data_IF_283802992203
#
_entry.id   IF_283802992203
#
_cell.length_a   1.000
_cell.length_b   1.000
_cell.length_c   1.000
_cell.angle_alpha   90.00
_cell.angle_beta   90.00
_cell.angle_gamma   90.00
#
_symmetry.space_group_name_H-M   'P 1'
#
loop_
_entity.id
_entity.type
_entity.pdbx_description
1 polymer ?
#
# COMPACT_ATOMS: atom_id res chain seq x y z
N UNK A 1 28.55 18.14 54.51
CA UNK A 1 28.45 17.86 53.03
C UNK A 1 27.45 17.17 52.29
N UNK A 2 26.40 18.19 51.49
CA UNK A 2 25.14 18.32 50.95
C UNK A 2 25.01 18.15 49.74
N UNK A 3 23.51 17.52 49.51
CA UNK A 3 23.42 18.26 47.80
C UNK A 3 23.62 16.18 46.98
N UNK A 4 22.84 15.88 46.75
CA UNK A 4 22.24 15.83 45.12
C UNK A 4 21.74 14.08 45.58
N UNK A 5 20.34 13.81 46.21
CA UNK A 5 19.60 13.11 45.79
C UNK A 5 17.68 13.16 45.80
N UNK A 6 18.12 14.47 44.84
CA UNK A 6 16.70 15.08 44.91
C UNK A 6 16.09 14.83 43.25
N UNK A 7 15.81 13.94 42.88
CA UNK A 7 15.48 13.98 40.87
C UNK A 7 15.14 12.87 40.27
N UNK A 8 14.16 11.74 40.84
CA UNK A 8 14.08 10.62 40.66
C UNK A 8 12.48 10.26 40.50
N UNK A 9 11.69 11.17 41.46
CA UNK A 9 10.15 11.32 41.24
C UNK A 9 9.66 11.74 39.92
N UNK A 10 10.48 12.57 39.18
CA UNK A 10 9.88 12.92 38.04
C UNK A 10 9.68 11.80 36.94
N UNK A 11 10.46 10.76 37.69
CA UNK A 11 10.89 9.60 36.38
C UNK A 11 9.56 9.21 35.51
N UNK A 12 8.36 9.16 35.85
CA UNK A 12 7.01 8.35 34.56
C UNK A 12 6.58 9.46 34.41
N UNK A 13 6.49 10.76 34.48
CA UNK A 13 5.68 12.01 34.32
C UNK A 13 6.66 12.86 32.96
N UNK A 14 7.99 12.54 33.33
CA UNK A 14 8.97 13.03 32.15
C UNK A 14 9.14 12.11 31.45
N UNK A 15 8.68 10.82 31.44
CA UNK A 15 8.19 9.80 30.19
C UNK A 15 7.02 9.39 29.89
N UNK A 16 6.24 10.16 30.52
CA UNK A 16 4.86 10.16 29.92
C UNK A 16 4.73 11.53 28.78
N UNK A 17 5.20 12.60 29.11
CA UNK A 17 5.31 14.05 28.60
C UNK A 17 6.26 13.74 27.22
N UNK A 18 7.20 13.07 26.98
CA UNK A 18 8.24 12.77 26.47
C UNK A 18 7.66 11.45 25.35
N UNK A 19 6.57 10.60 25.71
CA UNK A 19 5.95 9.42 25.01
C UNK A 19 5.05 10.43 24.14
N UNK A 20 3.80 11.30 25.19
CA UNK A 20 2.97 12.51 24.63
C UNK A 20 3.88 13.33 23.38
N UNK A 21 4.76 13.24 23.30
CA UNK A 21 5.44 14.37 22.66
C UNK A 21 5.78 13.74 21.41
N UNK A 22 6.29 12.79 21.66
CA UNK A 22 6.77 11.77 20.42
C UNK A 22 5.44 11.00 19.90
N UNK A 23 4.43 11.26 20.10
CA UNK A 23 3.40 10.42 19.57
C UNK A 23 2.71 12.15 18.98
N UNK A 24 2.91 12.69 18.82
CA UNK A 24 2.66 13.46 18.62
C UNK A 24 3.25 14.42 17.30
N UNK A 25 4.69 14.06 17.08
CA UNK A 25 5.55 14.62 16.04
C UNK A 25 5.74 13.33 15.15
N UNK A 26 6.02 12.04 15.93
CA UNK A 26 6.33 10.74 14.92
C UNK A 26 4.78 10.35 14.65
N UNK A 27 3.73 10.33 15.12
CA UNK A 27 2.44 10.13 15.09
C UNK A 27 2.30 10.01 13.73
N UNK A 28 1.80 11.46 13.32
CA UNK A 28 1.21 11.78 11.94
C UNK A 28 2.13 11.52 10.63
N UNK A 29 3.50 11.68 10.93
CA UNK A 29 4.71 10.74 9.80
C UNK A 29 4.78 9.66 9.66
N UNK A 30 4.09 8.63 10.71
CA UNK A 30 4.17 7.19 10.62
C UNK A 30 2.44 6.93 9.64
N UNK A 31 2.09 7.50 10.32
CA UNK A 31 0.42 7.79 9.71
C UNK A 31 0.70 8.16 7.80
N UNK A 32 1.06 9.56 7.97
CA UNK A 32 1.76 9.71 6.43
C UNK A 32 2.09 8.87 5.37
N UNK A 33 3.50 7.89 6.06
CA UNK A 33 4.34 7.28 5.32
C UNK A 33 3.30 5.93 4.99
N UNK A 34 2.36 5.26 6.35
CA UNK A 34 1.37 4.60 6.20
C UNK A 34 0.63 5.18 4.44
N UNK A 35 -0.34 6.26 4.53
CA UNK A 35 -1.45 6.74 3.93
C UNK A 35 -0.74 6.18 2.52
N UNK A 36 0.52 6.95 2.14
CA UNK A 36 1.55 7.01 0.78
C UNK A 36 1.65 5.95 0.16
N UNK A 37 2.07 4.59 0.99
CA UNK A 37 2.26 3.57 0.87
C UNK A 37 0.63 2.44 0.22
N UNK A 38 -0.17 3.07 0.68
CA UNK A 38 -1.49 3.15 0.42
C UNK A 38 -1.96 3.16 -0.67
N UNK A 39 -1.71 4.72 -1.29
CA UNK A 39 -2.19 5.73 -2.07
C UNK A 39 -0.88 5.13 -3.83
N UNK A 40 0.03 4.92 -3.01
CA UNK A 40 1.29 4.28 -4.27
C UNK A 40 0.92 3.42 -4.72
N UNK A 41 0.41 2.37 -3.81
CA UNK A 41 -0.12 1.10 -3.77
C UNK A 41 -1.09 1.10 -4.88
N UNK A 42 -2.45 1.64 -4.60
CA UNK A 42 -3.32 1.84 -5.26
C UNK A 42 -3.19 2.40 -6.79
N UNK A 43 -1.96 3.53 -7.01
CA UNK A 43 -1.69 4.33 -8.23
C UNK A 43 -1.31 2.88 -8.93
N UNK A 44 -0.33 2.26 -8.62
CA UNK A 44 0.40 1.18 -9.27
C UNK A 44 -0.72 -0.20 -9.69
N UNK A 45 -1.59 -0.28 -9.26
CA UNK A 45 -2.63 -1.15 -9.56
C UNK A 45 -3.68 -0.51 -10.76
N UNK A 46 -4.00 0.73 -10.70
CA UNK A 46 -4.13 1.27 -11.84
C UNK A 46 -3.55 1.19 -13.09
N UNK A 47 -2.17 1.46 -13.39
CA UNK A 47 -1.55 1.32 -14.02
C UNK A 47 -1.45 0.24 -14.40
N UNK A 48 -1.34 -0.76 -13.63
CA UNK A 48 -1.39 -2.48 -14.38
C UNK A 48 -2.72 -2.93 -14.58
N UNK A 49 -3.76 -2.42 -14.45
CA UNK A 49 -4.82 -2.52 -14.70
C UNK A 49 -5.14 -2.22 -16.61
N UNK A 50 -4.74 -0.70 -16.44
CA UNK A 50 -4.92 -0.04 -17.84
C UNK A 50 -3.87 -0.80 -18.90
N UNK A 51 -3.00 -0.95 -18.60
CA UNK A 51 -2.06 -1.96 -18.93
C UNK A 51 -2.35 -2.98 -19.41
N UNK A 52 -3.23 -3.93 -18.64
CA UNK A 52 -3.58 -5.21 -19.21
C UNK A 52 -4.48 -5.35 -19.76
N UNK A 53 -5.64 -4.29 -19.36
CA UNK A 53 -7.05 -3.89 -20.60
C UNK A 53 -6.55 -3.41 -21.93
N UNK A 54 -4.78 -2.74 -21.97
CA UNK A 54 -4.80 -2.31 -23.56
C UNK A 54 -4.20 -3.76 -24.08
N UNK A 55 -3.20 -4.80 -23.75
CA UNK A 55 -2.44 -5.43 -24.00
C UNK A 55 -3.87 -6.84 -24.74
N UNK A 56 -5.38 -7.32 -23.53
CA UNK A 56 -5.90 -7.43 -23.59
C UNK A 56 -6.95 -7.34 -24.68
N UNK A 57 -6.94 -5.93 -25.44
CA UNK A 57 -7.13 -5.79 -26.40
C UNK A 57 -6.58 -5.83 -27.98
N UNK A 58 -5.30 -6.29 -27.89
CA UNK A 58 -4.74 -6.64 -28.96
C UNK A 58 -5.21 -7.77 -29.75
N UNK A 59 -5.79 -8.94 -29.50
CA UNK A 59 -6.96 -9.41 -30.23
C UNK A 59 -7.74 -8.69 -31.15
N UNK A 60 -8.24 -7.92 -30.77
CA UNK A 60 -9.52 -6.99 -31.53
C UNK A 60 -8.90 -6.04 -32.93
N UNK A 61 -7.27 -6.07 -32.61
CA UNK A 61 -6.71 -5.48 -33.38
C UNK A 61 -6.55 -6.76 -34.64
N UNK A 62 -6.29 -7.69 -34.16
CA UNK A 62 -6.16 -8.56 -35.09
C UNK A 62 -7.24 -9.07 -36.15
N UNK A 63 -8.89 -8.79 -35.27
CA UNK A 63 -10.11 -8.90 -36.06
C UNK A 63 -10.42 -7.81 -37.42
N UNK A 64 -10.19 -6.24 -36.70
CA UNK A 64 -9.99 -5.57 -37.32
C UNK A 64 -9.35 -5.22 -38.78
N UNK A 65 -7.66 -6.21 -38.39
CA UNK A 65 -6.30 -5.20 -39.41
C UNK A 65 -6.45 -6.93 -40.23
N UNK A 66 -7.17 -7.49 -40.61
CA UNK A 66 -6.51 -9.03 -41.17
C UNK A 66 -5.54 -9.30 -42.11
N UNK A 67 -4.91 -8.08 -42.44
CA UNK A 67 -4.02 -7.74 -43.31
C UNK A 67 -2.40 -8.04 -42.11
N UNK A 68 -2.75 -8.23 -40.95
CA UNK A 68 -1.58 -8.54 -39.93
C UNK A 68 -1.74 -9.82 -39.81
N UNK A 69 -2.04 -10.92 -40.40
CA UNK A 69 -1.90 -12.37 -39.95
C UNK A 69 -0.64 -12.82 -40.38
N UNK A 70 0.46 -12.32 -40.56
CA UNK A 70 1.97 -12.46 -40.72
C UNK A 70 2.60 -11.95 -39.24
N UNK A 71 1.91 -11.58 -37.93
CA UNK A 71 2.11 -10.85 -36.86
C UNK A 71 1.49 -11.76 -35.82
N UNK A 72 0.80 -12.56 -36.36
CA UNK A 72 -0.50 -13.70 -35.78
C UNK A 72 0.39 -13.57 -34.37
N UNK A 73 2.21 -14.32 -34.08
CA UNK A 73 2.55 -15.06 -32.98
C UNK A 73 2.70 -13.65 -32.59
N UNK A 74 3.74 -12.41 -32.87
CA UNK A 74 3.72 -11.60 -31.59
C UNK A 74 2.33 -10.99 -31.23
N UNK A 75 1.42 -10.67 -31.62
CA UNK A 75 -0.22 -10.94 -31.44
C UNK A 75 -0.90 -11.48 -30.30
N UNK A 76 -0.65 -12.80 -30.46
CA UNK A 76 -1.33 -13.84 -29.02
C UNK A 76 -0.18 -13.52 -28.61
N UNK A 77 1.14 -13.36 -28.16
CA UNK A 77 2.39 -13.34 -27.06
C UNK A 77 1.97 -11.99 -26.43
N UNK A 78 1.12 -10.63 -27.13
CA UNK A 78 1.08 -9.63 -26.19
C UNK A 78 -0.51 -9.94 -25.45
N UNK A 79 -1.38 -10.50 -26.05
CA UNK A 79 -2.39 -11.04 -25.44
C UNK A 79 -2.41 -11.80 -24.67
N UNK A 80 -1.26 -13.39 -24.31
CA UNK A 80 -0.70 -13.79 -22.74
C UNK A 80 -0.09 -12.96 -21.81
N UNK A 81 0.93 -11.89 -22.57
CA UNK A 81 1.31 -11.31 -21.37
C UNK A 81 0.37 -10.14 -20.79
N UNK A 82 -0.69 -9.93 -21.65
CA UNK A 82 -1.81 -9.14 -20.85
C UNK A 82 -2.32 -9.98 -19.38
N UNK A 83 -3.12 -11.44 -20.08
CA UNK A 83 -3.40 -12.00 -18.59
C UNK A 83 -2.62 -12.34 -17.70
N UNK A 84 -1.17 -12.31 -18.12
CA UNK A 84 -0.01 -12.53 -17.25
C UNK A 84 -0.28 -11.36 -16.21
N UNK A 85 -0.82 -9.86 -16.64
CA UNK A 85 -0.32 -8.64 -16.22
C UNK A 85 -1.56 -8.68 -15.20
N UNK A 86 -2.91 -9.30 -15.70
CA UNK A 86 -4.03 -9.50 -15.07
C UNK A 86 -3.78 -10.57 -13.99
N UNK A 87 -3.11 -10.87 -13.66
CA UNK A 87 -2.98 -12.31 -12.44
C UNK A 87 -2.30 -11.53 -11.41
N UNK A 88 -1.25 -10.86 -12.15
CA UNK A 88 -0.19 -10.12 -11.44
C UNK A 88 -1.15 -8.92 -10.48
N UNK A 89 -2.26 -8.19 -11.16
CA UNK A 89 -2.75 -7.21 -10.93
C UNK A 89 -3.86 -8.03 -9.88
N UNK A 90 -4.70 -8.60 -10.10
CA UNK A 90 -5.57 -10.18 -8.96
C UNK A 90 -4.42 -10.36 -7.52
N UNK A 91 -3.46 -10.79 -7.75
CA UNK A 91 -2.29 -11.05 -6.69
C UNK A 91 -2.21 -9.50 -5.82
N UNK A 92 -1.58 -8.63 -6.77
CA UNK A 92 -1.58 -7.30 -5.71
C UNK A 92 -2.32 -6.83 -5.60
N UNK A 93 -3.70 -7.00 -5.90
CA UNK A 93 -5.23 -6.28 -5.13
C UNK A 93 -5.47 -7.10 -4.03
N UNK A 94 -5.35 -8.43 -3.90
CA UNK A 94 -5.27 -9.60 -2.67
C UNK A 94 -4.42 -9.09 -1.91
N UNK A 95 -2.95 -8.35 -1.98
CA UNK A 95 -1.97 -8.51 -0.69
C UNK A 95 -2.79 -6.96 -0.76
N UNK A 96 -3.04 -5.90 -1.46
CA UNK A 96 -3.40 -4.43 -1.01
C UNK A 96 -4.34 -4.55 0.07
N UNK A 97 -5.43 -5.70 -0.11
CA UNK A 97 -6.44 -5.96 0.38
C UNK A 97 -6.03 -6.37 2.00
N UNK A 98 -5.50 -7.46 1.88
CA UNK A 98 -4.71 -7.78 3.16
C UNK A 98 -4.10 -6.82 3.98
N UNK A 99 -3.06 -6.13 3.42
CA UNK A 99 -2.33 -4.95 3.86
C UNK A 99 -3.26 -4.18 4.86
N UNK A 100 -4.68 -3.39 4.05
CA UNK A 100 -5.23 -2.72 4.18
C UNK A 100 -6.17 -2.93 5.51
N UNK A 101 -7.04 -4.12 5.40
CA UNK A 101 -7.12 -4.89 6.66
C UNK A 101 -6.69 -5.16 7.68
N UNK A 102 -5.01 -5.16 7.71
CA UNK A 102 -4.06 -5.53 8.91
C UNK A 102 -3.93 -3.94 9.48
N UNK A 103 -4.04 -2.76 8.41
CA UNK A 103 -3.64 -1.64 9.21
C UNK A 103 -5.07 -1.29 9.81
N UNK A 104 -6.20 -1.68 9.20
CA UNK A 104 -7.42 -1.17 10.10
C UNK A 104 -7.73 -2.35 11.19
N UNK A 105 -7.44 -3.46 11.39
CA UNK A 105 -7.58 -4.15 12.83
C UNK A 105 -6.36 -3.50 13.75
N UNK A 106 -5.52 -3.18 13.01
CA UNK A 106 -4.34 -2.63 14.57
C UNK A 106 -4.72 -0.92 14.57
N UNK A 107 -5.39 -0.52 13.50
CA UNK A 107 -6.05 1.31 14.28
C UNK A 107 -7.22 0.91 15.45
N UNK A 108 -7.54 -0.18 14.95
CA UNK A 108 -9.18 -0.18 15.19
C UNK A 108 -8.95 -0.93 17.21
N UNK A 109 -7.95 -1.71 17.22
CA UNK A 109 -7.41 -2.39 18.53
C UNK A 109 -6.78 -0.94 19.66
N UNK A 110 -5.93 -0.44 18.26
CA UNK A 110 -5.51 1.08 18.83
C UNK A 110 -6.62 1.73 19.45
N UNK A 111 -7.52 2.41 18.57
CA UNK A 111 -8.84 2.78 19.26
C UNK A 111 -9.51 1.98 20.22
N UNK A 112 -9.41 1.04 20.43
CA UNK A 112 -10.28 0.40 21.49
C UNK A 112 -9.49 0.49 22.84
N UNK A 113 -8.29 0.84 22.94
CA UNK A 113 -7.13 0.79 24.15
C UNK A 113 -7.59 2.64 24.23
N UNK A 114 -7.92 3.38 23.56
CA UNK A 114 -7.64 4.83 23.82
C UNK A 114 -8.97 5.01 24.32
N UNK A 115 -10.26 4.26 23.76
CA UNK A 115 -11.20 4.87 24.72
C UNK A 115 -11.70 3.88 25.56
N UNK A 116 -12.11 4.20 26.98
CA UNK A 116 -12.27 3.51 28.04
C UNK A 116 -13.80 2.68 27.54
#
# INVERSE_FOLDING_TARGET
MGQNYRGNDRGPLAKLILLILLVIFIGPTALGILVSVVVGLAGFLIVLLVGALFLLASPILMIVFPSSLGLGIPLLALFFFGIAMLSIFVLFTALFFRIVRWVFKTALMLLRRLLP
#
